data_IF_324102903492
#
_entry.id   IF_324102903492
#
_cell.length_a   1.000
_cell.length_b   1.000
_cell.length_c   1.000
_cell.angle_alpha   90.00
_cell.angle_beta   90.00
_cell.angle_gamma   90.00
#
_symmetry.space_group_name_H-M   'P 1'
#
loop_
_entity.id
_entity.type
_entity.pdbx_description
1 polymer ?
#
# COMPACT_ATOMS: atom_id res chain seq x y z
N UNK A 1 27.98 -14.80 -9.73
CA UNK A 1 27.04 -13.68 -9.58
C UNK A 1 25.68 -13.34 -9.80
N UNK A 2 24.94 -13.92 -10.57
CA UNK A 2 23.71 -13.93 -11.10
C UNK A 2 22.15 -15.01 -10.22
N UNK A 3 23.02 -15.84 -9.93
CA UNK A 3 22.07 -16.50 -8.79
C UNK A 3 22.01 -16.03 -7.76
N UNK A 4 22.93 -15.08 -7.03
CA UNK A 4 22.52 -14.63 -5.59
C UNK A 4 21.38 -13.35 -5.66
N UNK A 5 22.07 -12.40 -6.58
CA UNK A 5 20.98 -11.36 -7.13
C UNK A 5 19.42 -11.68 -7.28
N UNK A 6 18.92 -12.93 -8.32
CA UNK A 6 17.89 -13.46 -8.60
C UNK A 6 17.50 -14.26 -7.02
N UNK A 7 18.04 -14.71 -6.45
CA UNK A 7 17.52 -15.46 -4.84
C UNK A 7 17.16 -13.94 -4.26
N UNK A 8 17.95 -12.80 -4.20
CA UNK A 8 17.58 -12.00 -3.34
C UNK A 8 16.45 -11.30 -3.69
N UNK A 9 16.53 -10.57 -4.85
CA UNK A 9 14.66 -10.38 -5.63
C UNK A 9 13.83 -11.49 -5.37
N UNK A 10 13.76 -12.03 -5.66
CA UNK A 10 13.04 -13.25 -4.95
C UNK A 10 12.20 -13.29 -3.92
N UNK A 11 12.84 -13.44 -2.85
CA UNK A 11 13.04 -13.33 -1.40
C UNK A 11 12.27 -12.25 -1.24
N UNK A 12 12.38 -10.93 -1.26
CA UNK A 12 12.36 -9.51 -1.10
C UNK A 12 10.80 -9.32 -1.66
N UNK A 13 10.60 -9.58 -3.40
CA UNK A 13 9.61 -9.57 -3.66
C UNK A 13 8.25 -10.51 -3.14
N UNK A 14 8.67 -11.82 -2.80
CA UNK A 14 8.31 -13.35 -2.21
C UNK A 14 7.46 -12.30 -1.15
N UNK A 15 8.26 -11.69 -0.36
CA UNK A 15 8.47 -11.33 1.23
C UNK A 15 6.88 -10.03 0.99
N UNK A 16 7.43 -9.04 0.39
CA UNK A 16 6.36 -8.26 -0.02
C UNK A 16 5.06 -8.61 -0.46
N UNK A 17 4.58 -9.34 -1.44
CA UNK A 17 3.65 -9.83 -1.98
C UNK A 17 2.91 -10.94 -0.53
N UNK A 18 3.60 -11.97 0.02
CA UNK A 18 3.13 -12.35 1.61
C UNK A 18 2.02 -11.12 2.44
N UNK A 19 2.90 -10.21 2.71
CA UNK A 19 2.34 -8.72 3.41
C UNK A 19 1.15 -8.51 2.79
N UNK A 20 1.10 -7.49 1.36
CA UNK A 20 -0.20 -7.55 0.70
C UNK A 20 -1.10 -8.83 0.69
N UNK A 21 -0.99 -9.97 0.90
CA UNK A 21 -1.83 -10.69 1.15
C UNK A 21 -2.73 -11.00 2.17
N UNK A 22 -1.71 -11.15 3.29
CA UNK A 22 -1.99 -11.08 5.03
C UNK A 22 -3.01 -9.92 5.11
N UNK A 23 -2.77 -8.63 4.18
CA UNK A 23 -3.23 -7.05 4.80
C UNK A 23 -4.56 -7.32 4.00
N UNK A 24 -4.66 -7.62 2.82
CA UNK A 24 -5.92 -8.23 1.85
C UNK A 24 -7.16 -9.07 2.63
N UNK A 25 -6.51 -9.74 3.21
CA UNK A 25 -7.21 -11.04 3.74
C UNK A 25 -7.94 -10.11 5.21
N UNK A 26 -6.57 -9.20 5.72
CA UNK A 26 -7.75 -8.87 7.03
C UNK A 26 -8.55 -7.63 6.91
N UNK A 27 -7.90 -6.94 5.99
CA UNK A 27 -8.48 -5.61 5.48
C UNK A 27 -10.20 -6.12 4.57
N UNK A 28 -9.92 -6.98 3.83
CA UNK A 28 -11.20 -8.02 3.55
C UNK A 28 -12.40 -8.53 4.26
N UNK A 29 -11.87 -8.93 5.68
CA UNK A 29 -12.33 -9.48 7.02
C UNK A 29 -13.69 -8.10 7.45
N UNK A 30 -12.19 -7.10 7.48
CA UNK A 30 -13.44 -6.08 8.01
C UNK A 30 -14.34 -5.28 7.12
N UNK A 31 -14.38 -5.19 6.24
CA UNK A 31 -15.06 -4.10 5.30
C UNK A 31 -16.65 -4.97 5.48
N UNK A 32 -16.76 -3.79 5.75
CA UNK A 32 -18.66 -4.06 6.26
C UNK A 32 -19.55 -3.60 4.88
N UNK A 33 -20.59 -3.54 4.93
CA UNK A 33 -21.67 -3.52 3.80
C UNK A 33 -21.62 -1.80 3.88
N UNK A 34 -21.92 -0.96 2.85
CA UNK A 34 -21.77 0.19 3.40
C UNK A 34 -22.90 0.73 1.84
N UNK A 35 -23.59 1.40 2.20
CA UNK A 35 -25.10 2.12 1.59
C UNK A 35 -24.57 3.61 1.20
N UNK A 36 -23.97 4.06 0.14
CA UNK A 36 -23.55 5.71 -0.10
C UNK A 36 -25.13 6.26 0.14
N UNK A 37 -24.80 7.71 0.96
CA UNK A 37 -25.76 8.21 1.20
C UNK A 37 -24.86 9.19 1.39
N UNK A 38 -25.57 10.32 1.50
CA UNK A 38 -24.58 12.22 1.39
C UNK A 38 -24.44 12.14 3.17
N UNK A 39 -23.54 12.56 3.46
CA UNK A 39 -23.12 12.88 4.79
C UNK A 39 -24.25 13.23 5.60
N UNK A 40 -24.68 12.50 6.92
CA UNK A 40 -25.71 13.50 7.94
C UNK A 40 -24.78 14.08 8.40
N UNK A 41 -25.36 15.23 9.35
CA UNK A 41 -24.43 16.61 9.88
C UNK A 41 -23.91 15.53 11.16
N UNK A 42 -22.95 16.58 11.04
CA UNK A 42 -21.37 15.27 12.09
C UNK A 42 -21.09 14.32 11.70
N UNK A 43 -21.15 13.85 10.41
CA UNK A 43 -21.12 12.41 9.95
C UNK A 43 -19.83 12.33 9.34
N UNK A 44 -18.48 11.28 9.90
CA UNK A 44 -17.36 10.59 9.37
C UNK A 44 -17.41 9.89 8.18
N UNK A 45 -17.37 10.20 7.08
CA UNK A 45 -17.67 9.01 5.81
C UNK A 45 -16.33 8.45 6.02
N UNK A 46 -16.64 6.93 5.67
CA UNK A 46 -15.60 6.26 5.50
C UNK A 46 -14.67 6.61 4.41
N UNK A 47 -13.17 6.44 5.06
CA UNK A 47 -12.08 6.69 4.05
C UNK A 47 -11.93 5.50 2.77
N UNK A 48 -12.27 4.35 3.24
CA UNK A 48 -12.11 3.12 2.05
C UNK A 48 -13.36 3.11 2.03
N UNK A 49 -13.94 2.95 0.42
CA UNK A 49 -14.85 1.64 0.24
C UNK A 49 -14.05 1.36 -1.09
N UNK A 50 -14.61 -0.22 -0.81
CA UNK A 50 -14.74 -0.96 -1.94
C UNK A 50 -15.95 -1.80 -2.28
N UNK A 51 -16.67 -1.73 -3.59
CA UNK A 51 -17.40 -3.09 -4.19
C UNK A 51 -18.78 -2.46 -2.99
N UNK A 52 -19.37 -1.33 -2.69
CA UNK A 52 -20.60 -1.47 -1.69
C UNK A 52 -20.29 -1.92 -0.26
N UNK A 53 -18.92 -2.07 0.03
CA UNK A 53 -18.37 -2.47 1.47
C UNK A 53 -17.40 -1.07 2.02
N UNK A 54 -17.22 -0.83 3.21
CA UNK A 54 -16.66 0.45 3.36
C UNK A 54 -15.77 -0.20 4.84
N UNK A 55 -14.49 0.31 5.03
CA UNK A 55 -13.79 -0.06 6.12
C UNK A 55 -14.64 1.16 7.11
N UNK A 56 -14.68 0.81 8.47
CA UNK A 56 -15.54 1.44 9.37
C UNK A 56 -14.34 2.26 10.07
N UNK A 57 -14.33 3.94 10.62
CA UNK A 57 -13.51 4.73 10.83
C UNK A 57 -12.87 4.35 12.10
N UNK A 58 -13.58 3.37 12.95
CA UNK A 58 -13.19 2.77 14.27
C UNK A 58 -11.59 2.26 14.46
N UNK A 59 -12.15 1.35 12.59
CA UNK A 59 -11.16 0.15 12.27
C UNK A 59 -10.06 0.72 10.98
N UNK A 60 -9.87 1.85 11.33
CA UNK A 60 -8.81 2.55 10.80
C UNK A 60 -7.65 2.65 11.53
N UNK A 61 -7.33 2.23 12.52
CA UNK A 61 -6.58 1.78 13.84
C UNK A 61 -5.94 0.34 13.50
N UNK A 62 -6.61 -0.45 12.88
CA UNK A 62 -6.27 -1.96 12.91
C UNK A 62 -4.67 -1.83 12.98
N UNK A 63 -4.07 -3.38 13.69
CA UNK A 63 -2.35 -3.28 13.54
C UNK A 63 -1.99 -3.90 12.19
N UNK A 64 -3.03 -4.47 11.07
CA UNK A 64 -2.55 -4.79 9.37
C UNK A 64 -2.35 -3.20 9.11
N UNK A 65 -3.39 -2.36 9.07
CA UNK A 65 -3.38 -1.20 8.70
C UNK A 65 -1.90 -0.44 9.36
N UNK A 66 -1.71 -0.11 10.54
CA UNK A 66 -0.57 0.11 10.82
C UNK A 66 0.86 -0.42 10.47
N UNK A 67 0.59 -1.22 10.70
CA UNK A 67 2.29 -2.67 9.66
C UNK A 67 2.20 -1.87 8.47
N UNK A 68 0.94 -1.79 7.25
CA UNK A 68 1.43 -1.66 6.41
C UNK A 68 1.77 -0.12 6.17
N UNK A 69 1.38 0.56 6.58
CA UNK A 69 1.64 2.01 6.81
C UNK A 69 3.08 2.39 6.94
N UNK A 70 3.72 1.27 7.84
CA UNK A 70 4.99 1.41 8.62
C UNK A 70 5.94 0.89 7.26
N UNK A 71 5.45 -0.22 6.69
CA UNK A 71 6.16 -1.18 6.11
C UNK A 71 6.78 -0.50 4.52
N UNK A 72 5.05 -0.15 4.31
CA UNK A 72 4.94 0.80 2.79
C UNK A 72 5.23 2.16 2.80
N UNK A 73 5.71 2.70 3.86
CA UNK A 73 5.56 4.25 4.22
C UNK A 73 6.26 5.10 2.60
N UNK A 74 7.36 4.34 2.65
CA UNK A 74 8.16 5.11 1.39
C UNK A 74 7.46 5.22 0.20
N UNK A 75 6.71 3.80 -0.40
CA UNK A 75 5.55 4.19 -1.12
C UNK A 75 4.43 4.59 -0.90
N UNK A 76 3.97 5.00 0.55
CA UNK A 76 2.90 6.34 1.10
C UNK A 76 3.26 7.60 0.24
N UNK A 77 4.57 7.82 1.00
CA UNK A 77 5.88 8.99 0.53
C UNK A 77 5.36 9.13 -0.89
N UNK A 78 5.73 8.41 -1.76
CA UNK A 78 5.40 8.68 -3.02
C UNK A 78 4.15 9.04 -4.43
N UNK A 79 3.43 8.59 -3.69
CA UNK A 79 1.69 9.41 -3.58
C UNK A 79 1.13 10.69 -3.31
N UNK A 80 1.97 11.24 -2.40
CA UNK A 80 1.96 12.92 -1.81
C UNK A 80 1.79 13.85 -3.16
N UNK A 81 2.34 13.36 -3.77
CA UNK A 81 1.88 14.64 -4.99
C UNK A 81 0.22 14.08 -5.31
N UNK A 82 -0.10 13.08 -6.03
CA UNK A 82 -1.21 12.90 -6.28
C UNK A 82 -2.18 13.10 -5.10
N UNK A 83 -1.88 12.81 -3.82
CA UNK A 83 -2.63 13.29 -2.70
C UNK A 83 -3.47 15.01 -2.79
N UNK A 84 -2.17 15.73 -2.77
CA UNK A 84 -1.94 16.96 -3.00
C UNK A 84 -2.87 17.54 -4.37
N UNK A 85 -2.72 17.17 -5.56
CA UNK A 85 -3.24 17.17 -6.88
C UNK A 85 -5.00 17.32 -6.59
N UNK A 86 -5.07 16.10 -5.27
CA UNK A 86 -6.93 15.57 -5.37
C UNK A 86 -7.26 16.47 -4.07
N UNK A 87 -6.40 16.76 -3.19
CA UNK A 87 -6.60 18.10 -2.66
C UNK A 87 -7.12 18.93 -2.89
N UNK A 88 -6.86 19.41 -3.92
CA UNK A 88 -7.01 21.15 -4.95
C UNK A 88 -8.40 21.10 -5.37
N UNK A 89 -9.18 19.65 -5.38
CA UNK A 89 -10.40 19.41 -5.70
C UNK A 89 -11.13 18.52 -4.97
N UNK A 90 -11.80 19.42 -3.88
CA UNK A 90 -12.15 17.84 -2.54
C UNK A 90 -13.28 16.87 -2.92
N UNK A 91 -14.48 17.80 -3.99
CA UNK A 91 -15.71 16.98 -4.46
C UNK A 91 -15.04 15.61 -5.48
N UNK A 92 -13.71 15.31 -5.52
CA UNK A 92 -13.17 14.14 -5.90
C UNK A 92 -13.06 12.89 -5.15
N UNK A 93 -12.66 13.46 -3.61
CA UNK A 93 -13.22 12.40 -2.85
C UNK A 93 -14.42 11.75 -2.04
N UNK A 94 -15.82 12.44 -2.32
CA UNK A 94 -16.83 11.97 -2.26
C UNK A 94 -17.31 11.09 -3.35
N UNK A 95 -16.47 11.15 -4.79
CA UNK A 95 -16.94 10.48 -5.70
C UNK A 95 -16.19 8.92 -5.54
N UNK A 96 -17.45 8.00 -5.61
CA UNK A 96 -16.65 6.61 -5.89
C UNK A 96 -16.68 6.11 -7.12
N UNK A 97 -15.68 5.64 -7.57
CA UNK A 97 -15.51 5.41 -9.33
C UNK A 97 -15.35 3.89 -9.23
N UNK A 98 -16.66 3.27 -9.85
CA UNK A 98 -16.82 1.69 -9.84
C UNK A 98 -16.80 1.21 -8.86
N UNK A 99 -17.52 1.91 -7.72
CA UNK A 99 -17.33 1.38 -6.54
C UNK A 99 -16.03 1.82 -5.28
N UNK A 100 -15.20 2.00 -6.13
CA UNK A 100 -14.03 1.99 -5.41
C UNK A 100 -13.79 3.50 -4.73
N UNK A 101 -13.45 4.07 -3.74
CA UNK A 101 -13.54 5.47 -2.98
C UNK A 101 -11.89 5.67 -3.52
N UNK A 102 -11.46 7.14 -3.68
CA UNK A 102 -10.53 7.53 -4.50
C UNK A 102 -8.93 6.99 -3.55
N UNK A 103 -9.15 6.85 -1.72
CA UNK A 103 -8.24 6.38 -1.17
C UNK A 103 -8.14 4.77 -1.37
N UNK A 104 -9.12 3.81 -1.73
CA UNK A 104 -8.86 2.48 -2.46
C UNK A 104 -7.98 2.83 -3.61
N UNK A 105 -8.25 3.49 -4.95
CA UNK A 105 -7.48 3.78 -5.80
C UNK A 105 -6.16 3.61 -5.08
N UNK A 106 -5.52 5.04 -4.04
CA UNK A 106 -4.16 5.49 -4.10
C UNK A 106 -3.75 3.76 -3.01
N UNK A 107 -4.45 2.85 -2.67
CA UNK A 107 -3.82 2.04 -1.77
C UNK A 107 -3.64 0.81 -2.97
N UNK A 108 -4.22 0.53 -4.09
CA UNK A 108 -4.09 -0.08 -5.22
C UNK A 108 -2.63 0.43 -5.83
N UNK A 109 -2.52 1.63 -5.61
CA UNK A 109 -1.26 2.51 -6.29
C UNK A 109 0.12 2.18 -5.43
N UNK A 110 -0.23 2.28 -4.35
CA UNK A 110 0.77 2.14 -3.13
C UNK A 110 1.20 1.01 -3.21
N UNK A 111 0.06 -0.56 -3.52
CA UNK A 111 0.51 -1.81 -3.61
C UNK A 111 2.01 -1.59 -5.09
N UNK A 112 1.31 -1.59 -5.69
CA UNK A 112 2.49 -1.49 -7.49
C UNK A 112 3.58 -0.80 -7.15
N UNK A 113 3.38 0.62 -6.43
CA UNK A 113 4.69 1.26 -5.83
C UNK A 113 5.92 0.42 -5.03
N UNK A 114 5.25 -0.60 -3.99
CA UNK A 114 5.91 -1.20 -3.29
C UNK A 114 6.45 -2.38 -4.16
N UNK A 115 6.05 -3.04 -4.62
CA UNK A 115 6.86 -4.22 -5.28
C UNK A 115 8.19 -3.49 -6.41
N UNK A 116 7.45 -2.13 -6.33
CA UNK A 116 8.92 -1.40 -7.84
C UNK A 116 10.21 -1.24 -6.94
N UNK A 117 9.40 -0.43 -5.74
CA UNK A 117 10.75 -0.18 -4.41
C UNK A 117 11.43 -1.18 -3.82
N UNK A 118 10.83 -2.50 -3.61
CA UNK A 118 11.19 -3.52 -2.82
C UNK A 118 12.05 -4.34 -3.67
N UNK A 119 11.97 -4.38 -5.26
CA UNK A 119 12.38 -4.49 -6.54
C UNK A 119 14.11 -4.27 -6.46
N UNK A 120 14.00 -2.56 -6.11
CA UNK A 120 15.40 -1.58 -6.56
C UNK A 120 15.82 -1.60 -4.71
N UNK A 121 15.23 -2.38 -3.61
CA UNK A 121 15.92 -2.15 -2.91
C UNK A 121 16.58 -4.01 -2.65
N UNK A 122 16.10 -4.34 -3.14
CA UNK A 122 16.66 -5.97 -3.16
C UNK A 122 17.53 -5.86 -4.33
N UNK A 123 18.20 -4.83 -5.67
CA UNK A 123 18.96 -5.08 -6.39
C UNK A 123 19.72 -4.23 -5.61
N UNK A 124 19.79 -3.17 -4.75
CA UNK A 124 20.92 -2.79 -3.94
C UNK A 124 21.16 -3.56 -3.24
N UNK A 125 20.95 -4.40 -2.40
CA UNK A 125 21.05 -5.20 -1.31
C UNK A 125 21.87 -6.35 -2.00
N UNK A 126 21.72 -6.83 -2.84
CA UNK A 126 22.70 -7.64 -3.75
C UNK A 126 23.58 -7.12 -4.64
N UNK A 127 23.74 -5.79 -4.78
CA UNK A 127 25.06 -5.09 -5.16
C UNK A 127 25.81 -5.00 -4.00
N UNK A 128 25.47 -4.62 -2.83
CA UNK A 128 26.01 -4.18 -1.92
C UNK A 128 27.12 -5.80 -1.42
N UNK A 129 25.74 -6.87 -0.83
CA UNK A 129 26.44 -7.94 -0.82
C UNK A 129 27.75 -8.65 -1.57
N UNK A 130 27.54 -8.33 -3.12
CA UNK A 130 28.75 -8.30 -4.02
C UNK A 130 29.71 -8.06 -3.94
N UNK A 131 29.80 -6.52 -3.65
CA UNK A 131 31.06 -5.49 -3.90
C UNK A 131 31.17 -6.21 -2.40
N UNK A 132 31.27 -6.13 -1.28
CA UNK A 132 31.33 -6.42 -0.43
C UNK A 132 31.84 -7.87 0.13
N UNK A 133 31.78 -9.31 -0.49
CA UNK A 133 32.51 -10.19 -1.09
C UNK A 133 33.69 -9.83 -2.01
N UNK A 134 33.76 -9.40 -2.51
CA UNK A 134 34.70 -8.97 -3.71
C UNK A 134 36.44 -7.87 -2.58
N UNK A 135 35.78 -7.24 -2.16
CA UNK A 135 36.38 -6.52 -0.83
C UNK A 135 37.10 -7.20 0.46
N UNK A 136 36.85 -8.38 0.52
CA UNK A 136 37.01 -9.42 1.72
C UNK A 136 38.01 -10.46 0.77
N UNK A 137 37.92 -10.45 -0.23
CA UNK A 137 38.93 -11.83 -0.63
C UNK A 137 40.01 -11.76 -1.33
N UNK A 138 40.45 -9.99 -1.77
CA UNK A 138 41.67 -9.74 -2.24
C UNK A 138 42.76 -9.53 -0.70
#
# INVERSE_FOLDING_TARGET
MRATTRTTVILFLSANLALWIFFWVDFGRRLIPYREHPPAFEEALPVFVFGGKALPTEQMSAPSLRLMERVQMPSFLTVRPVVHALNQKPSTWEKTFWGISPWGYLLIAVMFLSFLQWYLVARCVAWLVCSGVAACGA
#
